data_IF_873216967381
#
_entry.id   IF_873216967381
#
_cell.length_a   1.000
_cell.length_b   1.000
_cell.length_c   1.000
_cell.angle_alpha   90.00
_cell.angle_beta   90.00
_cell.angle_gamma   90.00
#
_symmetry.space_group_name_H-M   'P 1'
#
loop_
_entity.id
_entity.type
_entity.pdbx_description
1 polymer ?
#
# COMPACT_ATOMS: atom_id res chain seq x y z
N UNK A 1 48.95 46.64 -53.61
CA UNK A 1 48.46 46.88 -51.92
C UNK A 1 47.04 46.56 -52.14
N UNK A 2 47.08 44.75 -52.49
CA UNK A 2 45.74 44.08 -51.84
C UNK A 2 45.65 43.13 -51.25
N UNK A 3 47.26 42.52 -50.32
CA UNK A 3 47.43 41.70 -49.85
C UNK A 3 47.09 41.71 -47.98
N UNK A 4 46.54 43.11 -47.62
CA UNK A 4 45.96 43.16 -46.37
C UNK A 4 44.92 42.75 -46.12
N UNK A 5 44.00 42.97 -46.95
CA UNK A 5 42.42 42.86 -46.75
C UNK A 5 42.28 41.38 -46.50
N UNK A 6 42.35 40.23 -46.99
CA UNK A 6 42.46 38.70 -47.20
C UNK A 6 42.80 38.09 -46.00
N UNK A 7 44.03 38.63 -45.36
CA UNK A 7 44.47 38.24 -43.85
C UNK A 7 43.37 38.67 -42.69
N UNK A 8 42.82 39.56 -42.89
CA UNK A 8 42.24 40.41 -42.04
C UNK A 8 40.47 40.14 -41.91
N UNK A 9 40.16 39.26 -43.12
CA UNK A 9 38.73 38.31 -43.20
C UNK A 9 39.12 36.95 -42.82
N UNK A 10 40.25 36.08 -42.58
CA UNK A 10 40.32 35.18 -42.31
C UNK A 10 40.88 35.09 -40.85
N UNK A 11 41.30 35.94 -40.22
CA UNK A 11 41.55 36.25 -38.83
C UNK A 11 39.42 36.65 -38.51
N UNK A 12 39.34 37.72 -39.02
CA UNK A 12 37.67 37.43 -38.10
C UNK A 12 37.04 36.40 -38.38
N UNK A 13 37.31 35.69 -39.50
CA UNK A 13 36.22 34.51 -40.01
C UNK A 13 36.55 33.02 -38.73
N UNK A 14 38.17 32.59 -38.87
CA UNK A 14 38.46 32.41 -37.36
C UNK A 14 38.11 33.00 -36.23
N UNK A 15 37.92 33.68 -35.88
CA UNK A 15 37.16 34.63 -34.61
C UNK A 15 35.76 34.11 -34.34
N UNK A 16 34.98 33.92 -35.60
CA UNK A 16 33.92 34.06 -35.61
C UNK A 16 33.79 32.51 -35.47
N UNK A 17 34.38 31.67 -36.06
CA UNK A 17 34.17 30.11 -35.69
C UNK A 17 34.35 29.77 -34.70
N UNK A 18 35.49 30.09 -33.35
CA UNK A 18 35.54 30.28 -32.17
C UNK A 18 34.96 30.51 -31.38
N UNK A 19 33.79 31.57 -31.81
CA UNK A 19 32.61 31.91 -30.84
C UNK A 19 31.98 31.36 -30.97
N UNK A 20 31.54 30.20 -32.50
CA UNK A 20 30.57 29.10 -32.69
C UNK A 20 30.54 28.17 -31.89
N UNK A 21 32.02 27.88 -31.71
CA UNK A 21 32.01 26.39 -31.34
C UNK A 21 32.03 26.62 -29.61
N UNK A 22 32.04 27.68 -28.88
CA UNK A 22 31.44 27.99 -27.76
C UNK A 22 30.59 28.57 -27.30
N UNK A 23 29.28 28.89 -28.40
CA UNK A 23 28.17 28.32 -28.36
C UNK A 23 27.55 27.42 -27.95
N UNK A 24 27.97 26.78 -29.18
CA UNK A 24 27.87 24.73 -29.42
C UNK A 24 28.05 24.47 -28.49
N UNK A 25 29.50 24.75 -27.48
CA UNK A 25 29.51 24.13 -26.61
C UNK A 25 28.25 24.34 -25.32
N UNK A 26 28.11 25.18 -24.96
CA UNK A 26 27.11 26.03 -24.14
C UNK A 26 26.20 25.09 -24.52
N UNK A 27 25.52 25.39 -25.34
CA UNK A 27 24.51 24.76 -25.78
C UNK A 27 24.03 23.27 -25.85
N UNK A 28 25.23 22.35 -26.05
CA UNK A 28 25.58 21.17 -25.56
C UNK A 28 25.56 20.45 -23.80
N UNK A 29 26.40 21.26 -23.16
CA UNK A 29 26.40 21.14 -21.92
C UNK A 29 24.79 21.90 -21.04
N UNK A 30 23.88 22.57 -21.85
CA UNK A 30 22.42 22.82 -21.57
C UNK A 30 21.66 21.61 -21.69
N UNK A 31 21.98 21.16 -22.65
CA UNK A 31 20.97 19.77 -23.38
C UNK A 31 21.36 18.93 -22.35
N UNK A 32 22.43 18.43 -22.56
CA UNK A 32 22.53 17.63 -21.41
C UNK A 32 22.26 17.38 -20.02
N UNK A 33 22.32 18.46 -19.07
CA UNK A 33 21.63 19.39 -18.02
C UNK A 33 20.10 18.79 -18.18
N UNK A 34 19.78 19.39 -19.14
CA UNK A 34 17.80 18.88 -19.19
C UNK A 34 17.52 17.86 -19.37
N UNK A 35 18.54 16.58 -20.34
CA UNK A 35 18.59 15.45 -20.55
C UNK A 35 18.65 14.72 -18.90
N UNK A 36 19.58 14.99 -18.20
CA UNK A 36 19.28 14.44 -16.62
C UNK A 36 18.77 14.89 -15.88
N UNK A 37 17.99 15.96 -15.86
CA UNK A 37 17.31 16.57 -15.38
C UNK A 37 15.84 16.39 -15.77
N UNK A 38 15.20 15.72 -16.71
CA UNK A 38 14.30 14.65 -17.63
C UNK A 38 14.26 13.42 -17.04
N UNK A 39 15.55 12.79 -17.24
CA UNK A 39 15.98 11.64 -16.68
C UNK A 39 15.56 11.23 -15.14
N UNK A 40 16.14 12.18 -14.32
CA UNK A 40 15.74 12.32 -13.07
C UNK A 40 14.70 12.54 -12.71
N UNK A 41 13.36 12.89 -13.29
CA UNK A 41 12.18 13.43 -13.41
C UNK A 41 11.74 11.86 -13.75
N UNK A 42 12.25 11.20 -14.63
CA UNK A 42 11.51 10.32 -14.85
C UNK A 42 11.63 8.86 -14.62
N UNK A 43 12.79 8.84 -13.65
CA UNK A 43 13.24 7.87 -12.42
C UNK A 43 12.21 8.19 -11.30
N UNK A 44 11.55 9.46 -10.92
CA UNK A 44 10.93 9.88 -10.33
C UNK A 44 9.48 9.20 -10.41
N UNK A 45 9.40 8.30 -11.07
CA UNK A 45 8.21 7.64 -11.58
C UNK A 45 7.84 6.02 -11.22
N UNK A 46 6.96 5.96 -10.11
CA UNK A 46 7.20 4.57 -9.45
C UNK A 46 8.22 3.65 -9.66
N UNK A 47 9.01 3.13 -9.06
CA UNK A 47 9.87 2.42 -8.58
C UNK A 47 9.43 0.97 -9.34
N UNK A 48 10.22 0.22 -10.02
CA UNK A 48 9.53 -1.51 -9.87
C UNK A 48 9.68 -2.47 -8.54
N UNK A 49 10.08 -1.64 -7.43
CA UNK A 49 10.14 -2.01 -6.55
C UNK A 49 8.42 -1.57 -5.86
N UNK A 50 8.57 -0.85 -5.70
CA UNK A 50 6.79 -0.10 -5.37
C UNK A 50 5.88 -0.68 -6.15
N UNK A 51 5.63 -0.54 -7.11
CA UNK A 51 4.95 -1.75 -8.43
C UNK A 51 5.02 -2.82 -8.07
N UNK A 52 6.09 -3.63 -7.57
CA UNK A 52 5.98 -4.88 -7.25
C UNK A 52 5.45 -5.36 -5.70
N UNK A 53 5.40 -4.35 -4.78
CA UNK A 53 5.12 -3.73 -3.46
C UNK A 53 3.32 -3.85 -3.13
N UNK A 54 3.00 -2.91 -4.91
CA UNK A 54 1.64 -2.18 -4.84
C UNK A 54 0.93 -3.96 -5.62
N UNK A 55 1.40 -4.87 -6.36
CA UNK A 55 0.83 -6.07 -6.98
C UNK A 55 0.67 -7.00 -6.00
N UNK A 56 1.88 -7.00 -4.75
CA UNK A 56 1.72 -8.08 -3.45
C UNK A 56 0.79 -7.41 -2.62
N UNK A 57 0.50 -6.43 -2.72
CA UNK A 57 -0.87 -5.78 -1.91
C UNK A 57 -2.11 -6.00 -2.66
N UNK A 58 -2.60 -6.02 -3.34
CA UNK A 58 -3.43 -6.36 -4.01
C UNK A 58 -3.41 -7.90 -3.90
N UNK A 59 -2.73 -8.60 -4.20
CA UNK A 59 -2.94 -10.17 -3.69
C UNK A 59 -2.87 -10.47 -2.65
N UNK A 60 -2.81 -9.67 -1.13
CA UNK A 60 -2.48 -9.76 -0.16
C UNK A 60 -4.80 -9.47 0.21
N UNK A 61 -5.22 -8.48 -0.48
CA UNK A 61 -6.37 -8.00 -0.05
C UNK A 61 -7.35 -9.06 -0.95
N UNK A 62 -6.68 -9.26 -2.35
CA UNK A 62 -7.91 -10.27 -3.09
C UNK A 62 -7.69 -11.88 -2.17
N UNK A 63 -6.69 -12.46 -1.31
CA UNK A 63 -6.86 -13.48 -0.49
C UNK A 63 -7.55 -13.29 0.51
N UNK A 64 -7.37 -12.16 1.29
CA UNK A 64 -8.39 -11.42 1.92
C UNK A 64 -9.85 -11.47 2.08
N UNK A 65 -10.31 -10.81 0.92
CA UNK A 65 -11.75 -10.89 0.16
C UNK A 65 -12.03 -12.31 0.07
N UNK A 66 -11.25 -13.19 -0.74
CA UNK A 66 -11.61 -14.55 -1.13
C UNK A 66 -11.98 -15.56 0.36
N UNK A 67 -11.10 -15.58 1.15
CA UNK A 67 -11.02 -16.07 3.05
C UNK A 67 -12.02 -15.89 3.27
N UNK A 68 -12.84 -14.49 3.19
CA UNK A 68 -13.17 -13.92 4.16
C UNK A 68 -15.03 -14.48 3.17
N UNK A 69 -15.09 -14.53 2.41
CA UNK A 69 -16.06 -15.28 1.40
C UNK A 69 -16.28 -16.87 2.09
N UNK A 70 -15.33 -17.33 1.71
CA UNK A 70 -15.01 -19.06 1.97
C UNK A 70 -15.89 -18.89 3.67
N UNK A 71 -15.28 -18.53 4.97
CA UNK A 71 -15.65 -18.78 5.83
C UNK A 71 -17.13 -18.18 5.95
N UNK A 72 -17.93 -17.10 5.35
CA UNK A 72 -19.13 -16.89 5.00
C UNK A 72 -19.65 -18.17 4.81
N UNK A 73 -18.91 -18.65 3.74
CA UNK A 73 -19.79 -20.03 3.03
C UNK A 73 -19.59 -21.12 4.14
N UNK A 74 -18.61 -21.75 4.91
CA UNK A 74 -18.40 -22.43 5.76
C UNK A 74 -19.28 -22.45 7.01
N UNK A 75 -19.57 -20.94 7.42
CA UNK A 75 -20.68 -20.33 8.39
C UNK A 75 -22.16 -21.17 8.26
N UNK A 76 -22.48 -21.18 6.88
CA UNK A 76 -23.89 -21.22 6.55
C UNK A 76 -24.16 -22.95 6.34
N UNK A 77 -22.85 -23.95 6.46
CA UNK A 77 -22.89 -25.33 6.17
C UNK A 77 -23.60 -25.97 7.25
N UNK A 78 -24.38 -27.26 6.93
CA UNK A 78 -25.19 -28.14 7.84
C UNK A 78 -24.23 -28.71 8.84
N UNK A 79 -22.74 -28.66 8.40
CA UNK A 79 -21.82 -29.86 8.99
C UNK A 79 -20.25 -28.93 9.02
N UNK A 80 -20.54 -27.46 9.46
CA UNK A 80 -19.28 -26.54 9.79
C UNK A 80 -18.33 -27.10 11.25
N UNK A 81 -17.50 -27.56 10.40
CA UNK A 81 -16.44 -27.99 11.74
C UNK A 81 -15.43 -26.62 12.07
N UNK A 82 -15.96 -26.39 13.34
CA UNK A 82 -16.06 -25.07 14.43
C UNK A 82 -14.26 -25.21 13.81
N UNK A 83 -13.62 -25.85 14.02
CA UNK A 83 -12.19 -26.26 14.06
C UNK A 83 -11.58 -25.70 12.65
N UNK A 84 -12.03 -25.86 11.57
CA UNK A 84 -12.06 -25.38 10.18
C UNK A 84 -11.98 -23.89 10.19
N UNK A 85 -13.23 -23.48 10.62
CA UNK A 85 -13.35 -22.07 10.90
C UNK A 85 -12.39 -21.20 11.42
N UNK A 86 -12.05 -21.73 12.58
CA UNK A 86 -10.99 -21.41 13.63
C UNK A 86 -9.69 -21.16 12.94
N UNK A 87 -9.05 -22.42 12.06
CA UNK A 87 -7.74 -21.91 11.47
C UNK A 87 -7.96 -21.12 10.32
N UNK A 88 -9.22 -21.01 9.46
CA UNK A 88 -9.28 -20.57 8.47
C UNK A 88 -9.41 -18.38 8.96
N UNK A 89 -10.42 -18.88 9.89
CA UNK A 89 -10.17 -16.93 10.50
C UNK A 89 -8.89 -16.67 10.77
N UNK A 90 -8.38 -17.58 11.56
CA UNK A 90 -6.34 -17.39 12.17
C UNK A 90 -5.64 -16.92 10.67
N UNK A 91 -5.82 -18.10 9.46
CA UNK A 91 -5.44 -17.59 8.18
C UNK A 91 -5.56 -16.16 7.39
N UNK A 92 -7.20 -15.51 8.05
CA UNK A 92 -7.52 -14.61 7.21
C UNK A 92 -6.94 -13.11 7.86
N UNK A 93 -7.09 -13.30 9.34
CA UNK A 93 -6.36 -12.35 10.63
C UNK A 93 -5.13 -12.06 10.26
N UNK A 94 -4.32 -12.91 9.94
CA UNK A 94 -2.71 -12.86 9.45
C UNK A 94 -2.77 -12.54 7.84
N UNK A 95 -4.04 -12.31 7.16
CA UNK A 95 -3.36 -11.82 5.52
C UNK A 95 -3.76 -10.00 5.83
N UNK A 96 -5.25 -10.17 6.90
CA UNK A 96 -5.33 -9.07 6.83
C UNK A 96 -3.81 -7.87 7.76
N UNK A 97 -3.38 -8.57 8.62
CA UNK A 97 -1.98 -7.97 9.13
C UNK A 97 -1.20 -7.69 8.37
N UNK A 98 -0.78 -8.43 7.32
CA UNK A 98 -0.62 -7.96 6.23
C UNK A 98 -1.09 -6.95 5.43
N UNK A 99 -1.88 -6.93 5.10
CA UNK A 99 -2.15 -5.76 4.50
C UNK A 99 -2.07 -4.28 4.90
N UNK A 100 -2.90 -4.73 6.40
CA UNK A 100 -2.08 -2.76 7.38
C UNK A 100 -0.21 -2.71 7.40
N UNK A 101 -0.02 -3.80 7.57
CA UNK A 101 1.58 -3.67 7.24
C UNK A 101 2.38 -3.28 5.83
N UNK A 102 1.77 -3.84 4.93
CA UNK A 102 2.03 -3.32 3.58
C UNK A 102 1.29 -1.64 3.63
N UNK A 103 0.34 -1.63 3.37
CA UNK A 103 -0.51 -0.57 2.96
C UNK A 103 0.08 1.08 4.10
N UNK A 104 0.65 0.38 5.03
CA UNK A 104 1.19 1.48 6.23
C UNK A 104 2.81 1.89 5.53
N UNK A 105 3.57 0.72 4.98
CA UNK A 105 4.82 1.08 4.43
C UNK A 105 4.53 1.52 3.10
N UNK A 106 3.61 1.23 2.23
CA UNK A 106 3.49 2.10 0.75
C UNK A 106 2.94 3.35 1.12
N UNK A 107 1.90 3.31 1.83
CA UNK A 107 1.68 4.81 1.71
C UNK A 107 1.79 5.32 2.98
N UNK A 108 2.16 5.11 4.05
CA UNK A 108 2.22 5.87 5.00
C UNK A 108 1.42 5.94 5.97
N UNK A 109 0.29 5.39 5.97
CA UNK A 109 -1.20 5.72 6.42
C UNK A 109 -1.92 4.35 6.28
N UNK A 110 -3.13 3.86 7.46
CA UNK A 110 -4.00 2.92 6.95
C UNK A 110 -5.17 3.44 6.80
N UNK A 111 -6.04 3.19 5.87
CA UNK A 111 -7.23 3.27 5.88
C UNK A 111 -8.35 2.22 6.53
N UNK A 112 -8.15 3.07 7.51
CA UNK A 112 -9.12 2.19 8.84
C UNK A 112 -10.69 1.44 7.95
N UNK A 113 -11.24 2.44 7.07
CA UNK A 113 -12.52 2.14 6.84
C UNK A 113 -12.51 0.81 6.09
N UNK A 114 -11.67 0.80 5.28
CA UNK A 114 -11.79 -0.38 4.11
C UNK A 114 -11.42 -1.69 5.06
N UNK A 115 -10.47 -1.50 6.25
CA UNK A 115 -10.29 -2.44 7.32
C UNK A 115 -11.84 -2.97 7.86
N UNK A 116 -12.30 -2.04 8.31
CA UNK A 116 -13.77 -2.17 9.60
C UNK A 116 -14.80 -2.83 8.38
N UNK A 117 -14.61 -2.56 7.48
CA UNK A 117 -15.56 -2.85 6.30
C UNK A 117 -15.22 -4.40 5.98
N UNK A 118 -13.92 -4.88 6.04
CA UNK A 118 -13.74 -5.91 5.71
C UNK A 118 -13.37 -6.86 7.04
N UNK A 119 -13.72 -6.45 8.15
CA UNK A 119 -13.56 -7.05 9.79
C UNK A 119 -15.27 -7.05 9.62
N UNK A 120 -15.85 -6.43 9.28
CA UNK A 120 -17.50 -6.47 9.72
C UNK A 120 -17.84 -8.03 9.36
N UNK A 121 -17.62 -8.43 7.94
CA UNK A 121 -17.49 -9.63 7.26
C UNK A 121 -17.31 -10.94 8.03
N UNK A 122 -15.96 -10.28 8.89
CA UNK A 122 -15.93 -11.94 9.67
C UNK A 122 -16.15 -11.84 10.98
N UNK A 123 -16.83 -10.38 11.85
CA UNK A 123 -18.21 -10.91 13.25
C UNK A 123 -18.98 -11.55 12.62
N UNK A 124 -19.59 -11.19 11.62
CA UNK A 124 -20.98 -11.83 10.69
C UNK A 124 -20.93 -13.42 10.53
N UNK A 125 -19.60 -13.80 10.16
CA UNK A 125 -19.25 -15.20 9.68
C UNK A 125 -19.59 -15.94 11.06
N UNK A 126 -18.37 -15.31 11.82
CA UNK A 126 -17.72 -15.64 13.12
C UNK A 126 -19.42 -16.06 14.12
N UNK A 127 -20.29 -15.00 14.28
CA UNK A 127 -21.59 -14.82 15.13
C UNK A 127 -22.70 -15.84 14.46
N UNK A 128 -22.49 -16.31 12.92
CA UNK A 128 -23.58 -17.25 12.16
C UNK A 128 -22.59 -18.71 12.77
N UNK A 129 -21.74 -19.11 13.03
CA UNK A 129 -21.23 -20.73 12.99
C UNK A 129 -21.41 -20.62 14.28
N UNK A 130 -21.80 -19.35 15.22
CA UNK A 130 -21.88 -19.43 16.97
C UNK A 130 -20.30 -19.43 17.38
N UNK A 131 -19.45 -19.10 17.21
CA UNK A 131 -18.26 -18.17 17.67
C UNK A 131 -18.50 -17.16 19.47
N UNK A 132 -18.44 -17.56 19.98
CA UNK A 132 -18.82 -16.70 21.15
C UNK A 132 -17.55 -15.40 20.96
N UNK A 133 -17.68 -14.44 20.82
CA UNK A 133 -17.06 -13.00 20.69
C UNK A 133 -15.63 -12.85 21.49
N UNK A 134 -15.39 -12.99 22.67
CA UNK A 134 -14.42 -13.65 23.05
C UNK A 134 -13.29 -14.06 22.33
N UNK A 135 -13.90 -14.96 21.56
CA UNK A 135 -12.85 -16.04 20.96
C UNK A 135 -12.43 -15.24 19.68
N UNK A 136 -13.33 -14.19 18.99
CA UNK A 136 -12.33 -13.83 17.86
C UNK A 136 -12.04 -12.74 18.61
N UNK A 137 -12.28 -11.94 19.58
CA UNK A 137 -11.38 -10.35 19.93
C UNK A 137 -10.14 -11.44 20.50
N UNK A 138 -10.11 -12.53 21.06
CA UNK A 138 -8.60 -12.89 21.61
C UNK A 138 -7.55 -12.89 20.51
N UNK A 139 -8.22 -14.02 19.40
CA UNK A 139 -7.84 -13.85 17.82
C UNK A 139 -6.91 -13.03 17.53
N UNK A 140 -7.79 -11.64 17.27
CA UNK A 140 -7.59 -10.12 17.01
C UNK A 140 -6.29 -9.55 17.35
N UNK A 141 -6.60 -9.42 18.86
CA UNK A 141 -5.44 -9.07 19.95
C UNK A 141 -4.47 -10.27 19.86
N UNK A 142 -4.79 -10.72 19.22
CA UNK A 142 -3.18 -11.89 19.20
C UNK A 142 -2.46 -11.56 18.18
N UNK A 143 -3.39 -11.51 16.38
CA UNK A 143 -3.00 -11.48 15.82
C UNK A 143 -2.35 -9.94 15.09
N UNK A 144 -3.51 -8.79 15.75
CA UNK A 144 -2.97 -7.83 15.34
C UNK A 144 -1.93 -6.77 16.10
N UNK A 145 -2.17 -7.20 17.24
CA UNK A 145 -1.21 -6.49 18.38
C UNK A 145 -1.39 -5.15 19.04
N UNK A 146 -1.12 -4.15 18.67
CA UNK A 146 -1.83 -2.64 18.78
C UNK A 146 -2.38 -2.23 17.92
N UNK A 147 -2.62 -2.94 16.54
CA UNK A 147 -3.69 -2.68 15.58
C UNK A 147 -4.85 -3.16 15.89
N UNK A 148 -4.76 -3.73 16.83
CA UNK A 148 -6.65 -4.62 17.05
C UNK A 148 -7.58 -3.63 17.49
N UNK A 149 -7.04 -2.21 18.14
CA UNK A 149 -8.11 -0.85 18.51
C UNK A 149 -8.79 -0.68 17.36
N UNK A 150 -7.94 -0.40 16.40
CA UNK A 150 -8.89 0.05 15.08
C UNK A 150 -8.98 -1.05 14.11
N UNK A 151 -8.93 -2.83 14.31
CA UNK A 151 -9.12 -3.17 13.49
C UNK A 151 -10.86 -3.81 13.08
N UNK A 152 -10.84 -4.03 14.41
CA UNK A 152 -13.06 -3.76 14.51
C UNK A 152 -13.61 -2.61 14.62
N UNK A 153 -14.76 -2.08 14.23
CA UNK A 153 -15.58 -1.48 14.18
C UNK A 153 -15.96 -1.66 15.49
N UNK A 154 -16.42 -0.42 16.07
CA UNK A 154 -17.51 -1.01 17.62
C UNK A 154 -19.05 -0.57 17.18
N UNK A 155 -19.31 -0.39 16.12
CA UNK A 155 -20.71 -0.10 15.67
C UNK A 155 -20.73 -1.66 14.84
N UNK A 156 -20.20 -1.87 14.55
CA UNK A 156 -20.23 -3.43 14.11
C UNK A 156 -20.19 -4.61 15.28
N UNK A 157 -19.50 -4.40 16.46
CA UNK A 157 -19.82 -4.98 17.24
C UNK A 157 -21.05 -5.43 18.05
N UNK A 158 -21.25 -3.96 18.57
CA UNK A 158 -22.38 -3.59 19.00
C UNK A 158 -24.01 -4.29 18.25
N UNK A 159 -24.16 -3.97 16.83
CA UNK A 159 -24.65 -4.81 16.15
C UNK A 159 -24.46 -6.33 15.84
N UNK A 160 -23.55 -6.64 16.03
CA UNK A 160 -23.77 -8.70 15.72
C UNK A 160 -23.45 -8.78 17.08
N UNK A 161 -22.96 -8.70 18.21
CA UNK A 161 -22.63 -8.85 19.49
C UNK A 161 -23.07 -8.63 20.37
N UNK A 162 -23.47 -7.39 20.30
CA UNK A 162 -24.14 -6.10 21.14
C UNK A 162 -23.17 -5.51 22.02
N UNK A 163 -23.87 -4.04 23.13
CA UNK A 163 -23.40 -3.95 23.45
C UNK A 163 -22.24 -4.24 24.63
N UNK A 164 -22.48 -5.70 25.47
CA UNK A 164 -21.78 -5.66 26.63
C UNK A 164 -20.46 -6.35 26.07
N UNK A 165 -20.57 -7.20 24.46
CA UNK A 165 -19.60 -7.39 24.18
C UNK A 165 -18.59 -6.03 23.64
N UNK A 166 -18.86 -5.09 23.21
CA UNK A 166 -18.37 -3.67 23.23
C UNK A 166 -17.52 -3.58 24.15
N UNK A 167 -18.09 -3.57 25.57
CA UNK A 167 -17.37 -2.97 27.00
C UNK A 167 -16.52 -3.83 27.20
N UNK A 168 -16.52 -5.40 26.87
CA UNK A 168 -15.31 -6.60 26.92
C UNK A 168 -14.42 -5.69 26.08
N UNK A 169 -14.29 -5.45 24.49
CA UNK A 169 -13.58 -4.57 23.63
C UNK A 169 -12.91 -3.88 24.13
N UNK A 170 -13.76 -3.00 24.41
CA UNK A 170 -12.80 -1.89 25.25
C UNK A 170 -12.03 -2.06 26.03
N UNK A 171 -12.37 -3.03 27.03
CA UNK A 171 -11.59 -3.53 28.22
C UNK A 171 -10.43 -4.39 27.74
N UNK A 172 -10.13 -4.77 26.51
CA UNK A 172 -9.15 -5.74 26.39
C UNK A 172 -7.77 -4.92 25.46
N UNK A 173 -8.98 -3.81 25.06
CA UNK A 173 -7.63 -2.84 24.05
C UNK A 173 -6.70 -1.71 24.74
N UNK A 174 -8.04 -1.40 26.15
CA UNK A 174 -7.22 -0.26 26.98
C UNK A 174 -6.30 -1.01 27.68
N UNK A 175 -5.27 -1.94 27.76
CA UNK A 175 -4.53 -2.75 28.33
C UNK A 175 -3.40 -1.85 28.70
#
# INVERSE_FOLDING_TARGET
>A
MVMVIQQVDGAMAQQGIVKLLEVVEALRNEIIKKLDELERRLGERISRKELAKFLELQYHLTTAVALGYYLQILAKGQNSALYEFEEGLMKLLRIWKKVIDENRELFGVVDWSIVQDGSSIILNAARSIGLPFGTVAGLVVEVMGPDAENFLSETSIVEIYGTINLTRWRRMINR
#
